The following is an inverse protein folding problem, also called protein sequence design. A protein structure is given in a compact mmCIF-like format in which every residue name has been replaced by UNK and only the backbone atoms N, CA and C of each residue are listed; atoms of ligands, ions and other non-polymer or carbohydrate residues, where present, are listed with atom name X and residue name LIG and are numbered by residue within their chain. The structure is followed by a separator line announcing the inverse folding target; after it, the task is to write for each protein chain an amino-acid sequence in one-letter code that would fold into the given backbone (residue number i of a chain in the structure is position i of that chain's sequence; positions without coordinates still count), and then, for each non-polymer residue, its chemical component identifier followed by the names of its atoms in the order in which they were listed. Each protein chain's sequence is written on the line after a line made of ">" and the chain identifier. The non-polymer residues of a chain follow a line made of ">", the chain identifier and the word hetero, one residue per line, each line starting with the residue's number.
data_IF_586628510467
#
_entry.id   IF_586628510467
#
_cell.length_a   1.000
_cell.length_b   1.000
_cell.length_c   1.000
_cell.angle_alpha   90.00
_cell.angle_beta   90.00
_cell.angle_gamma   90.00
#
_symmetry.space_group_name_H-M   'P 1'
#
loop_
_entity.id
_entity.type
_entity.pdbx_description
1 polymer ?
#
# COMPACT_ATOMS: atom_id res chain seq x y z
N UNK A 1 40.97 30.10 31.18
CA UNK A 1 42.10 29.63 32.04
C UNK A 1 41.29 28.45 32.58
N UNK A 2 42.45 27.52 32.67
CA UNK A 2 42.23 26.14 33.31
C UNK A 2 41.99 26.15 35.00
N UNK A 3 40.67 25.83 35.68
CA UNK A 3 41.29 25.65 37.16
C UNK A 3 41.74 25.16 37.53
N UNK A 4 42.89 25.44 38.70
CA UNK A 4 43.67 24.83 39.12
C UNK A 4 43.70 24.85 40.74
N UNK A 5 43.05 23.38 41.28
CA UNK A 5 42.67 22.58 42.39
C UNK A 5 43.92 23.03 43.22
N UNK A 6 42.97 23.83 44.62
CA UNK A 6 43.99 24.10 45.74
C UNK A 6 44.15 22.88 46.27
N UNK A 7 45.14 22.60 47.06
CA UNK A 7 45.35 21.28 47.78
C UNK A 7 45.42 21.44 49.48
N UNK A 8 44.94 20.95 50.11
CA UNK A 8 44.25 21.70 51.50
C UNK A 8 45.25 20.63 52.65
N UNK A 9 45.72 21.20 53.52
CA UNK A 9 46.17 20.47 54.74
C UNK A 9 45.12 20.57 56.04
N UNK A 10 45.66 19.45 57.28
CA UNK A 10 44.83 19.48 58.10
C UNK A 10 44.96 20.77 58.91
N UNK A 11 44.12 21.75 59.74
CA UNK A 11 44.38 23.13 59.85
C UNK A 11 44.40 24.21 59.06
N UNK A 12 44.07 24.10 57.49
CA UNK A 12 44.30 25.01 56.76
C UNK A 12 43.02 25.92 57.37
N UNK A 13 43.00 27.50 57.00
CA UNK A 13 41.71 28.45 57.18
C UNK A 13 41.51 28.29 55.60
N UNK A 14 39.95 28.16 56.03
CA UNK A 14 39.01 28.70 54.76
C UNK A 14 38.92 29.96 54.22
N UNK A 15 39.83 30.51 52.94
CA UNK A 15 39.70 32.48 53.19
C UNK A 15 38.53 32.26 51.99
N UNK A 16 38.20 33.63 51.84
CA UNK A 16 37.24 33.74 50.94
C UNK A 16 37.68 33.72 49.52
N UNK A 17 39.07 34.14 49.35
CA UNK A 17 39.98 33.80 48.29
C UNK A 17 39.68 32.65 48.00
N UNK A 18 39.55 31.57 48.76
CA UNK A 18 39.99 29.90 48.26
C UNK A 18 38.49 29.89 48.32
N UNK A 19 37.68 29.62 48.91
CA UNK A 19 36.24 29.56 48.93
C UNK A 19 35.53 29.93 47.57
N UNK A 20 35.86 31.32 46.96
CA UNK A 20 35.76 32.02 45.58
C UNK A 20 36.11 31.26 44.45
N UNK A 21 37.41 30.49 44.70
CA UNK A 21 38.55 30.17 43.69
C UNK A 21 37.59 28.52 43.53
N UNK A 22 37.09 27.97 44.64
CA UNK A 22 36.24 26.75 44.33
C UNK A 22 34.61 26.73 43.68
N UNK A 23 34.25 28.25 44.15
CA UNK A 23 32.83 28.21 43.45
C UNK A 23 32.87 28.36 41.96
N UNK A 24 34.48 29.36 41.79
CA UNK A 24 34.74 29.26 40.05
C UNK A 24 34.92 27.97 39.48
N UNK A 25 35.49 27.15 40.25
CA UNK A 25 35.88 25.92 40.01
C UNK A 25 34.70 25.30 39.06
N UNK A 26 33.93 25.08 40.37
CA UNK A 26 32.33 24.60 40.30
C UNK A 26 31.69 25.22 39.00
N UNK A 27 31.62 26.06 39.22
CA UNK A 27 30.43 27.12 38.01
C UNK A 27 31.13 26.55 36.94
N UNK A 28 32.56 26.25 36.22
CA UNK A 28 33.06 25.90 35.11
C UNK A 28 32.65 24.68 34.86
N UNK A 29 32.21 23.20 35.61
CA UNK A 29 32.22 22.28 35.33
C UNK A 29 30.61 22.05 35.37
N UNK A 30 29.71 22.63 35.50
CA UNK A 30 27.95 22.31 36.06
C UNK A 30 27.53 22.19 35.02
N UNK A 31 27.63 22.33 33.44
CA UNK A 31 27.21 22.35 32.81
C UNK A 31 27.98 20.92 31.48
N UNK A 32 27.49 19.99 31.49
CA UNK A 32 27.80 19.19 30.17
C UNK A 32 27.60 19.46 28.99
N UNK A 33 28.07 18.87 28.09
CA UNK A 33 27.15 19.09 26.46
C UNK A 33 25.76 18.46 26.57
N UNK A 34 24.43 19.47 26.54
CA UNK A 34 23.61 18.09 26.01
C UNK A 34 23.80 16.93 24.72
N UNK A 35 23.00 16.27 25.68
CA UNK A 35 23.24 15.07 25.03
C UNK A 35 23.06 14.96 23.64
N UNK A 36 23.60 13.57 22.49
CA UNK A 36 23.02 13.81 21.14
C UNK A 36 21.57 13.69 21.04
N UNK A 37 20.64 13.99 20.30
CA UNK A 37 20.02 13.40 19.96
C UNK A 37 19.41 12.37 19.29
N UNK A 38 18.32 11.76 20.13
CA UNK A 38 18.03 10.60 19.76
C UNK A 38 17.70 10.13 18.66
N UNK A 39 17.54 8.55 18.40
CA UNK A 39 17.42 8.32 17.25
C UNK A 39 16.05 8.14 16.47
N UNK A 40 15.74 8.83 15.41
CA UNK A 40 14.74 8.37 14.60
C UNK A 40 13.82 7.42 15.05
N UNK A 41 12.20 7.36 15.22
CA UNK A 41 11.33 6.55 15.35
C UNK A 41 11.45 5.37 14.64
N UNK A 42 10.92 4.24 14.58
CA UNK A 42 10.47 3.11 13.49
C UNK A 42 9.45 3.68 12.36
N UNK A 43 9.76 3.76 11.12
CA UNK A 43 8.75 3.17 10.32
C UNK A 43 7.15 3.11 10.40
N UNK A 44 6.39 3.68 10.53
CA UNK A 44 4.97 3.51 10.77
C UNK A 44 4.11 2.00 10.43
N UNK A 45 3.42 1.48 10.41
CA UNK A 45 2.62 0.44 9.66
C UNK A 45 2.44 0.43 8.16
N UNK A 46 2.25 -0.04 7.72
CA UNK A 46 1.72 -0.65 6.59
C UNK A 46 0.46 -0.11 6.31
N UNK A 47 -0.25 0.80 5.97
CA UNK A 47 -2.30 0.83 5.62
C UNK A 47 -2.66 -0.59 5.39
N UNK A 48 -3.75 -0.50 5.64
CA UNK A 48 -4.72 -1.74 5.20
C UNK A 48 -5.10 -1.85 3.88
N UNK A 49 -5.22 -3.18 3.91
CA UNK A 49 -5.11 -3.28 2.20
C UNK A 49 -7.04 -2.70 1.68
N UNK A 50 -7.04 -2.18 0.89
CA UNK A 50 -8.65 -1.51 0.01
C UNK A 50 -9.59 -2.52 0.12
N UNK A 51 -10.79 -2.36 0.31
CA UNK A 51 -11.94 -3.23 0.04
C UNK A 51 -11.69 -3.92 -1.34
N UNK A 52 -12.70 -5.11 -1.57
CA UNK A 52 -12.79 -5.21 -3.06
C UNK A 52 -13.90 -5.11 -3.44
N UNK A 53 -13.63 -4.56 -4.70
CA UNK A 53 -14.11 -4.02 -5.97
C UNK A 53 -15.21 -4.66 -5.99
N UNK A 54 -16.93 -3.96 -6.25
CA UNK A 54 -18.14 -4.77 -6.49
C UNK A 54 -18.00 -5.80 -7.65
N UNK A 55 -18.91 -6.85 -7.24
CA UNK A 55 -19.09 -8.41 -8.37
C UNK A 55 -20.03 -7.35 -9.61
N UNK A 56 -19.26 -7.90 -10.67
CA UNK A 56 -19.89 -7.80 -11.83
C UNK A 56 -20.87 -9.23 -12.66
N UNK A 57 -22.30 -8.91 -13.20
CA UNK A 57 -23.06 -10.46 -13.79
C UNK A 57 -22.88 -9.66 -15.18
N UNK A 58 -22.40 -10.59 -15.80
CA UNK A 58 -22.59 -10.22 -17.30
C UNK A 58 -24.29 -10.42 -17.57
N UNK A 59 -25.05 -9.63 -18.44
CA UNK A 59 -26.30 -10.16 -18.56
C UNK A 59 -26.24 -10.79 -20.03
N UNK A 60 -27.19 -11.03 -20.42
CA UNK A 60 -27.58 -12.05 -21.60
C UNK A 60 -27.45 -10.95 -23.03
N UNK A 61 -26.86 -10.81 -24.34
CA UNK A 61 -27.37 -10.09 -25.02
C UNK A 61 -28.75 -9.29 -25.48
N UNK A 62 -29.16 -8.85 -26.11
CA UNK A 62 -30.48 -8.00 -26.71
C UNK A 62 -30.13 -7.48 -27.56
N UNK A 63 -31.33 -7.18 -28.65
CA UNK A 63 -31.53 -6.09 -29.67
C UNK A 63 -31.03 -4.63 -29.36
N UNK A 64 -31.07 -4.20 -28.01
CA UNK A 64 -30.92 -2.91 -27.57
C UNK A 64 -29.85 -2.79 -26.94
N UNK A 65 -28.84 -3.69 -26.31
CA UNK A 65 -28.11 -3.96 -25.38
C UNK A 65 -27.21 -5.17 -25.55
N UNK A 66 -25.93 -4.58 -24.96
CA UNK A 66 -24.32 -5.43 -24.98
C UNK A 66 -24.71 -5.92 -24.22
N UNK A 67 -24.28 -7.60 -24.64
CA UNK A 67 -24.07 -8.71 -23.25
C UNK A 67 -23.58 -10.22 -23.74
N UNK A 68 -23.12 -10.95 -22.74
CA UNK A 68 -23.12 -12.44 -23.20
C UNK A 68 -24.04 -12.75 -24.26
N UNK A 69 -23.36 -13.75 -25.15
CA UNK A 69 -23.94 -15.28 -25.60
C UNK A 69 -23.22 -16.45 -25.42
N UNK A 70 -24.07 -17.70 -25.71
CA UNK A 70 -23.36 -18.53 -25.54
C UNK A 70 -22.43 -18.90 -26.68
N UNK A 71 -21.52 -20.11 -27.24
CA UNK A 71 -20.90 -20.64 -28.15
C UNK A 71 -22.39 -21.00 -28.85
N UNK A 72 -21.91 -21.12 -30.17
CA UNK A 72 -23.60 -21.84 -30.94
C UNK A 72 -22.76 -23.42 -31.36
N UNK A 73 -23.57 -24.41 -31.49
CA UNK A 73 -23.66 -25.89 -31.74
C UNK A 73 -23.16 -25.95 -32.68
N UNK A 74 -21.83 -26.98 -33.25
CA UNK A 74 -21.29 -27.29 -34.23
C UNK A 74 -22.38 -27.29 -35.42
N UNK A 75 -23.03 -26.60 -36.48
CA UNK A 75 -23.77 -27.05 -37.52
C UNK A 75 -22.74 -27.27 -38.73
N UNK A 76 -22.93 -29.01 -39.33
CA UNK A 76 -22.58 -29.76 -40.14
C UNK A 76 -21.53 -28.88 -41.58
N UNK A 77 -21.25 -29.20 -42.32
CA UNK A 77 -20.69 -28.45 -43.36
C UNK A 77 -21.88 -29.32 -44.34
N UNK A 78 -22.10 -27.80 -45.16
CA UNK A 78 -23.19 -28.90 -46.42
C UNK A 78 -22.53 -29.75 -47.59
N UNK A 79 -22.89 -30.65 -47.26
CA UNK A 79 -22.90 -31.77 -48.54
C UNK A 79 -23.01 -31.85 -49.69
N UNK A 80 -23.51 -30.60 -49.99
CA UNK A 80 -23.91 -30.92 -52.13
C UNK A 80 -22.66 -29.40 -52.13
N UNK A 81 -23.12 -28.93 -53.39
CA UNK A 81 -22.42 -27.98 -54.13
C UNK A 81 -23.38 -26.90 -53.68
N UNK A 82 -24.66 -27.05 -53.56
CA UNK A 82 -25.72 -25.88 -52.32
C UNK A 82 -26.17 -26.38 -51.43
N UNK A 83 -26.72 -25.22 -50.80
CA UNK A 83 -27.11 -25.49 -49.59
C UNK A 83 -28.47 -25.45 -49.50
N UNK A 84 -28.86 -26.04 -48.90
CA UNK A 84 -30.65 -27.01 -48.70
C UNK A 84 -31.06 -25.81 -47.74
N UNK A 85 -32.25 -25.91 -47.98
CA UNK A 85 -33.31 -25.19 -47.08
C UNK A 85 -33.18 -25.80 -45.43
N UNK A 86 -33.19 -26.85 -45.47
CA UNK A 86 -33.06 -28.00 -43.96
C UNK A 86 -31.29 -27.52 -43.17
N UNK A 87 -30.18 -27.47 -44.45
CA UNK A 87 -29.12 -27.17 -43.36
C UNK A 87 -29.30 -25.70 -43.37
N UNK A 88 -29.62 -24.62 -43.65
CA UNK A 88 -29.97 -23.30 -43.17
C UNK A 88 -30.31 -23.36 -42.50
N UNK A 89 -31.69 -23.85 -42.00
CA UNK A 89 -33.02 -23.51 -40.81
C UNK A 89 -31.68 -24.07 -39.90
N UNK A 90 -31.24 -25.09 -40.05
CA UNK A 90 -30.32 -25.99 -38.91
C UNK A 90 -29.13 -24.92 -38.24
N UNK A 91 -28.60 -23.76 -39.28
CA UNK A 91 -27.38 -23.22 -38.73
C UNK A 91 -28.12 -21.85 -37.91
N UNK A 92 -29.74 -21.16 -38.74
CA UNK A 92 -30.38 -20.36 -37.90
C UNK A 92 -30.91 -20.99 -36.27
N UNK A 93 -31.16 -22.19 -36.33
CA UNK A 93 -31.59 -23.15 -35.48
C UNK A 93 -30.39 -22.60 -33.99
N UNK A 94 -29.13 -23.24 -34.43
CA UNK A 94 -27.71 -22.82 -33.43
C UNK A 94 -27.63 -21.85 -33.56
N UNK A 95 -27.82 -20.86 -33.76
CA UNK A 95 -27.52 -19.52 -33.31
C UNK A 95 -28.39 -18.85 -32.43
N UNK A 96 -29.72 -19.24 -32.98
CA UNK A 96 -30.70 -18.97 -32.01
C UNK A 96 -30.95 -19.30 -30.30
N UNK A 97 -30.52 -20.68 -30.23
CA UNK A 97 -30.39 -21.76 -29.43
C UNK A 97 -29.02 -20.45 -28.57
N UNK A 98 -27.61 -20.32 -29.05
CA UNK A 98 -26.70 -19.80 -28.43
C UNK A 98 -27.00 -18.29 -28.20
N UNK A 99 -28.23 -18.20 -28.49
CA UNK A 99 -28.21 -16.45 -27.85
C UNK A 99 -27.84 -15.28 -28.71
N UNK A 100 -27.25 -15.48 -30.12
CA UNK A 100 -26.36 -14.83 -31.17
C UNK A 100 -27.31 -14.22 -32.12
N UNK A 101 -28.82 -14.78 -32.04
CA UNK A 101 -30.16 -14.24 -32.90
C UNK A 101 -31.16 -14.24 -31.78
N UNK A 102 -31.72 -13.22 -32.31
CA UNK A 102 -33.12 -12.94 -31.68
C UNK A 102 -34.18 -14.13 -32.41
N UNK A 103 -34.83 -14.79 -31.08
CA UNK A 103 -35.75 -15.69 -31.18
C UNK A 103 -37.32 -15.31 -31.96
N UNK A 104 -37.60 -14.05 -31.88
CA UNK A 104 -38.77 -13.63 -32.70
C UNK A 104 -38.40 -12.12 -32.64
#
# INVERSE_FOLDING_TARGET
>A
MAYEPTTWNNDDVITAEKLNKLEQGVKNEQVGPAGPAGPAGPAGPKGDQGAQGPSYILPAASKTTLGGVKQAALVAEAAGENVTKAEFKALLDALKAAGQMARE
#
